data_IF_209083406315
#
_entry.id   IF_209083406315
#
_cell.length_a   1.000
_cell.length_b   1.000
_cell.length_c   1.000
_cell.angle_alpha   90.00
_cell.angle_beta   90.00
_cell.angle_gamma   90.00
#
_symmetry.space_group_name_H-M   'P 1'
#
loop_
_entity.id
_entity.type
_entity.pdbx_description
1 polymer ?
#
# COMPACT_ATOMS: atom_id res chain seq x y z
N UNK A 1 -7.49 22.45 -9.22
CA UNK A 1 -6.51 22.51 -8.02
C UNK A 1 -7.10 22.21 -6.65
N UNK A 2 -7.88 22.55 -5.87
CA UNK A 2 -8.79 22.10 -4.63
C UNK A 2 -8.36 20.26 -4.48
N UNK A 3 -8.33 19.50 -5.13
CA UNK A 3 -8.83 18.15 -5.49
C UNK A 3 -7.61 17.84 -4.37
N UNK A 4 -6.05 18.33 -5.20
CA UNK A 4 -4.66 17.42 -4.79
C UNK A 4 -4.64 17.41 -3.28
N UNK A 5 -4.64 18.56 -2.22
CA UNK A 5 -4.07 18.65 -1.07
C UNK A 5 -5.46 18.07 -0.67
N UNK A 6 -6.45 17.82 -0.63
CA UNK A 6 -7.35 17.06 -0.09
C UNK A 6 -6.56 15.63 -0.11
N UNK A 7 -6.42 15.07 -1.47
CA UNK A 7 -6.03 13.73 -1.70
C UNK A 7 -4.58 13.44 -1.21
N UNK A 8 -3.75 14.28 -0.81
CA UNK A 8 -2.67 14.42 0.43
C UNK A 8 -2.51 13.71 1.54
N UNK A 9 -4.12 14.92 2.25
CA UNK A 9 -4.21 14.56 3.51
C UNK A 9 -4.85 12.98 3.53
N UNK A 10 -5.84 12.49 2.46
CA UNK A 10 -6.68 11.17 2.61
C UNK A 10 -5.60 9.85 2.13
N UNK A 11 -3.99 10.28 1.75
CA UNK A 11 -3.24 9.29 1.66
C UNK A 11 -2.51 8.92 3.00
N UNK A 12 -2.48 10.20 4.16
CA UNK A 12 -1.65 10.44 5.33
C UNK A 12 -2.61 9.75 6.56
N UNK A 13 -3.80 9.92 6.19
CA UNK A 13 -5.04 9.58 7.15
C UNK A 13 -4.78 8.02 6.95
N UNK A 14 -5.09 7.53 5.51
CA UNK A 14 -4.90 5.76 4.93
C UNK A 14 -4.08 5.39 5.71
N UNK A 15 -2.54 6.15 5.22
CA UNK A 15 -1.12 5.53 6.25
C UNK A 15 -1.42 5.06 7.74
N UNK A 16 -1.79 6.24 8.52
CA UNK A 16 -2.15 5.55 9.93
C UNK A 16 -2.67 4.34 10.06
N UNK A 17 -3.88 4.40 9.21
CA UNK A 17 -5.16 3.05 9.31
C UNK A 17 -4.34 1.87 9.19
N UNK A 18 -3.49 1.89 7.40
CA UNK A 18 -2.99 0.67 7.49
C UNK A 18 -2.01 0.17 8.55
N UNK A 19 -1.01 0.94 9.20
CA UNK A 19 -0.20 1.00 10.13
C UNK A 19 -0.75 -0.13 11.04
N UNK A 20 -2.03 0.36 11.65
CA UNK A 20 -2.68 0.42 13.03
C UNK A 20 -3.23 -1.55 12.71
N UNK A 21 -3.92 -1.29 11.18
CA UNK A 21 -4.18 -2.90 10.58
C UNK A 21 -2.48 -3.60 10.55
N UNK A 22 -1.97 -3.38 10.19
CA UNK A 22 -0.81 -4.39 9.75
C UNK A 22 -0.20 -4.33 11.39
N UNK A 23 0.12 -3.37 12.02
CA UNK A 23 0.51 -4.27 13.05
C UNK A 23 -0.17 -4.20 14.75
N UNK A 24 -1.59 -4.09 14.27
CA UNK A 24 -2.51 -5.44 15.33
C UNK A 24 -2.99 -6.36 14.86
N UNK A 25 -3.77 -6.35 13.63
CA UNK A 25 -5.18 -6.98 13.35
C UNK A 25 -3.94 -8.18 12.11
N UNK A 26 -2.89 -7.68 12.05
CA UNK A 26 -2.43 -9.20 10.82
C UNK A 26 -1.00 -9.68 11.71
N UNK A 27 -0.53 -11.03 11.04
CA UNK A 27 0.23 -11.81 11.89
C UNK A 27 0.82 -12.86 10.79
N UNK A 28 2.00 -13.22 10.94
CA UNK A 28 2.72 -13.96 10.10
C UNK A 28 2.37 -15.90 10.57
N UNK A 29 2.88 -16.70 9.74
CA UNK A 29 3.16 -17.52 10.09
C UNK A 29 4.26 -18.33 9.14
N UNK A 30 5.07 -19.07 10.30
CA UNK A 30 6.58 -19.67 9.49
C UNK A 30 6.05 -20.94 8.35
N UNK A 31 6.69 -20.78 7.36
CA UNK A 31 6.29 -22.21 6.34
C UNK A 31 7.37 -23.49 6.72
N UNK A 32 7.02 -24.20 7.55
CA UNK A 32 7.82 -25.35 8.10
C UNK A 32 8.60 -25.94 6.99
N UNK A 33 10.23 -25.80 6.87
CA UNK A 33 10.98 -26.62 6.08
C UNK A 33 11.35 -25.33 4.54
N UNK A 34 11.10 -24.31 4.81
CA UNK A 34 11.37 -23.37 3.70
C UNK A 34 12.73 -22.44 3.95
N UNK A 35 13.64 -22.96 5.15
CA UNK A 35 14.73 -22.76 5.11
C UNK A 35 16.02 -23.55 4.20
N UNK A 36 15.37 -24.62 4.24
CA UNK A 36 16.19 -25.59 3.19
C UNK A 36 16.40 -24.64 1.76
N UNK A 37 15.24 -23.91 1.20
CA UNK A 37 15.29 -23.70 -0.20
C UNK A 37 15.46 -21.69 0.00
N UNK A 38 15.63 -21.32 0.80
CA UNK A 38 15.49 -20.10 0.92
C UNK A 38 16.29 -19.52 2.71
N UNK A 39 17.34 -18.83 2.50
CA UNK A 39 17.81 -18.23 3.65
C UNK A 39 17.01 -17.01 4.75
N UNK A 40 16.81 -17.71 5.83
CA UNK A 40 15.68 -16.81 6.64
C UNK A 40 14.45 -17.21 6.49
N UNK A 41 14.18 -18.17 5.50
CA UNK A 41 13.11 -19.42 5.44
C UNK A 41 11.62 -18.17 4.83
N UNK A 42 10.53 -18.57 4.76
CA UNK A 42 9.23 -17.94 4.35
C UNK A 42 8.72 -17.71 5.46
N UNK A 43 7.72 -17.18 5.01
CA UNK A 43 6.47 -16.58 5.85
C UNK A 43 5.31 -16.62 5.03
N UNK A 44 3.98 -17.08 5.51
CA UNK A 44 2.59 -16.84 5.40
C UNK A 44 1.73 -15.77 6.28
N UNK A 45 1.04 -15.07 5.31
CA UNK A 45 -0.34 -14.52 6.13
C UNK A 45 -1.18 -15.61 7.04
N UNK A 46 -1.11 -15.12 8.54
CA UNK A 46 -2.16 -15.93 9.25
C UNK A 46 -3.44 -15.35 8.52
N UNK A 47 -4.67 -16.50 9.31
CA UNK A 47 -6.20 -16.11 8.53
C UNK A 47 -6.10 -15.03 9.48
N UNK A 48 -6.67 -14.36 9.31
CA UNK A 48 -7.54 -13.06 9.93
C UNK A 48 -9.35 -13.69 10.42
N UNK A 49 -9.20 -12.72 11.89
CA UNK A 49 -10.22 -12.72 12.23
C UNK A 49 -11.66 -12.34 11.54
N UNK A 50 -12.49 -12.34 11.99
CA UNK A 50 -14.05 -11.98 10.90
C UNK A 50 -13.76 -10.38 11.19
N UNK A 51 -13.61 -9.56 12.50
CA UNK A 51 -13.46 -8.03 12.44
C UNK A 51 -11.90 -7.31 11.79
N UNK A 52 -11.52 -8.42 11.79
CA UNK A 52 -10.02 -8.00 11.09
C UNK A 52 -10.45 -8.21 9.48
N UNK A 53 -11.10 -9.20 9.12
CA UNK A 53 -11.53 -9.19 7.75
C UNK A 53 -12.30 -7.87 7.50
N UNK A 54 -13.31 -7.40 8.18
CA UNK A 54 -14.14 -6.21 8.66
C UNK A 54 -13.32 -4.57 7.74
N UNK A 55 -11.87 -5.21 8.94
CA UNK A 55 -11.39 -3.93 8.75
C UNK A 55 -10.20 -3.72 7.32
N UNK A 56 -10.10 -5.09 6.96
CA UNK A 56 -8.98 -5.16 5.98
C UNK A 56 -10.08 -4.64 4.82
N UNK A 57 -11.39 -4.72 4.50
CA UNK A 57 -12.50 -4.18 3.61
C UNK A 57 -12.37 -3.32 3.20
N UNK A 58 -12.73 -2.45 4.40
CA UNK A 58 -12.88 -1.24 4.69
C UNK A 58 -11.98 -0.21 4.17
N UNK A 59 -10.46 -0.52 4.57
CA UNK A 59 -9.18 -0.18 4.26
C UNK A 59 -9.03 -0.35 2.51
N UNK A 60 -9.32 -1.69 2.07
CA UNK A 60 -9.55 -2.10 0.85
C UNK A 60 -10.25 -0.87 0.17
N UNK A 61 -11.15 -0.58 0.61
CA UNK A 61 -12.06 0.44 -0.40
C UNK A 61 -11.77 1.75 -0.27
N UNK A 62 -10.97 2.41 0.85
CA UNK A 62 -11.03 3.29 0.93
C UNK A 62 -9.60 3.45 0.10
N UNK A 63 -8.45 3.16 0.30
CA UNK A 63 -7.34 2.69 -0.70
C UNK A 63 -7.38 2.88 -2.38
N UNK A 64 -8.56 2.31 -2.49
CA UNK A 64 -8.94 2.38 -4.02
C UNK A 64 -9.67 3.10 -4.50
N UNK A 65 -10.58 4.26 -3.77
CA UNK A 65 -11.07 5.30 -4.15
C UNK A 65 -10.13 6.41 -3.90
N UNK A 66 -9.19 6.40 -2.86
CA UNK A 66 -8.09 7.29 -3.44
C UNK A 66 -7.13 7.33 -4.26
N UNK A 67 -6.73 6.09 -4.48
CA UNK A 67 -6.01 5.42 -5.93
C UNK A 67 -6.68 5.68 -6.89
N UNK A 68 -8.11 5.64 -7.43
CA UNK A 68 -9.18 5.95 -8.32
C UNK A 68 -8.56 7.33 -8.89
N UNK A 69 -8.79 8.01 -7.48
CA UNK A 69 -8.68 9.90 -7.77
C UNK A 69 -7.39 10.49 -8.12
N UNK A 70 -6.30 9.28 -7.72
CA UNK A 70 -4.54 9.27 -8.30
C UNK A 70 -4.59 9.55 -9.71
N UNK A 71 -5.32 7.97 -9.98
CA UNK A 71 -4.93 7.52 -11.48
C UNK A 71 -5.51 8.45 -12.22
N UNK A 72 -6.91 8.80 -12.03
CA UNK A 72 -7.45 9.80 -12.73
C UNK A 72 -6.44 11.32 -13.17
N UNK A 73 -6.36 11.76 -11.62
CA UNK A 73 -5.33 12.76 -12.16
C UNK A 73 -4.40 12.64 -12.96
N UNK A 74 -3.66 11.55 -12.60
CA UNK A 74 -1.97 11.59 -13.27
C UNK A 74 -2.59 10.96 -14.84
N UNK A 75 -3.48 10.87 -15.16
CA UNK A 75 -4.43 10.26 -16.66
C UNK A 75 -4.48 11.73 -17.27
N UNK A 76 -5.35 12.52 -16.91
CA UNK A 76 -6.05 13.54 -17.29
C UNK A 76 -4.64 14.58 -17.31
N UNK A 77 -3.82 14.97 -16.56
CA UNK A 77 -2.78 15.78 -16.75
C UNK A 77 -1.75 14.88 -17.52
N UNK A 78 -1.56 13.87 -18.29
CA UNK A 78 -0.58 12.74 -19.33
C UNK A 78 0.73 12.69 -18.23
N UNK A 79 0.59 12.36 -17.09
CA UNK A 79 1.85 12.41 -16.46
C UNK A 79 2.85 11.08 -17.26
N UNK A 80 3.85 11.66 -16.86
CA UNK A 80 5.09 10.08 -16.99
C UNK A 80 5.20 9.55 -16.36
N UNK A 81 4.58 9.52 -14.61
CA UNK A 81 3.99 8.44 -13.26
C UNK A 81 3.39 7.64 -13.57
N UNK A 82 2.08 8.13 -14.80
CA UNK A 82 1.33 6.49 -14.23
C UNK A 82 1.93 5.35 -14.47
N UNK A 83 2.75 4.54 -15.13
CA UNK A 83 3.28 3.37 -14.74
C UNK A 83 3.91 3.14 -13.68
N UNK A 84 4.57 4.01 -12.91
CA UNK A 84 5.45 4.03 -11.58
C UNK A 84 4.03 3.89 -10.72
N UNK A 85 3.73 4.93 -10.58
CA UNK A 85 2.04 4.81 -9.77
C UNK A 85 1.70 3.51 -9.83
N UNK A 86 1.16 2.91 -10.49
CA UNK A 86 0.56 1.56 -11.27
C UNK A 86 1.13 0.49 -10.50
N UNK A 87 2.53 0.39 -10.69
CA UNK A 87 3.32 -1.03 -10.24
C UNK A 87 3.75 -0.22 -8.69
N UNK A 88 3.65 0.78 -7.77
CA UNK A 88 3.58 1.01 -6.17
C UNK A 88 1.58 0.64 -6.06
N UNK A 89 0.62 1.02 -6.45
CA UNK A 89 -0.40 0.55 -6.46
C UNK A 89 -0.45 -0.92 -5.84
N UNK A 90 0.35 -2.14 -7.40
CA UNK A 90 -0.04 -3.06 -6.78
C UNK A 90 0.90 -3.72 -5.61
N UNK A 91 1.84 -3.07 -5.48
CA UNK A 91 2.76 -3.46 -3.67
C UNK A 91 1.99 -3.15 -2.79
N UNK A 92 1.27 -2.48 -2.67
CA UNK A 92 0.26 -1.62 -1.59
C UNK A 92 -0.58 -2.41 -1.76
N UNK A 93 -1.41 -3.03 -2.75
CA UNK A 93 -2.50 -3.99 -3.04
C UNK A 93 -2.20 -5.18 -2.49
N UNK A 94 -1.23 -5.91 -2.56
CA UNK A 94 -0.36 -6.82 -2.51
C UNK A 94 -0.17 -7.32 -1.04
N UNK A 95 0.50 -6.62 -0.22
CA UNK A 95 0.01 -6.21 0.97
C UNK A 95 -0.61 -6.20 1.99
N UNK A 96 -1.95 -5.43 1.23
CA UNK A 96 -3.05 -4.69 2.19
C UNK A 96 -3.94 -6.23 1.98
N UNK A 97 -4.12 -7.00 1.10
CA UNK A 97 -4.94 -8.18 1.00
C UNK A 97 -4.36 -9.33 1.36
N UNK A 98 -3.36 -9.54 2.07
CA UNK A 98 -2.76 -10.54 2.91
C UNK A 98 -2.01 -11.99 1.77
N UNK A 99 -2.51 -11.69 0.61
CA UNK A 99 -2.71 -13.04 0.25
C UNK A 99 -1.81 -13.42 -0.89
N UNK A 100 0.20 -12.75 -0.14
CA UNK A 100 1.25 -13.14 -1.04
C UNK A 100 2.18 -13.67 0.18
N UNK A 101 3.32 -14.80 -0.33
CA UNK A 101 4.50 -15.34 0.50
C UNK A 101 4.71 -13.76 0.91
N UNK A 102 5.75 -14.15 1.87
CA UNK A 102 6.80 -13.19 2.44
C UNK A 102 8.02 -13.69 2.77
N UNK A 103 9.20 -13.04 2.50
CA UNK A 103 10.53 -13.34 2.66
C UNK A 103 11.02 -12.18 3.92
N UNK A 104 10.96 -13.15 4.87
CA UNK A 104 11.46 -12.13 6.18
C UNK A 104 10.39 -12.40 7.33
N UNK A 105 10.32 -12.55 8.73
CA UNK A 105 9.15 -12.35 9.89
C UNK A 105 8.85 -11.21 10.44
N UNK A 106 9.09 -9.94 9.51
CA UNK A 106 8.66 -8.28 9.78
C UNK A 106 7.75 -7.85 9.28
N UNK A 107 6.74 -7.86 10.44
CA UNK A 107 5.15 -6.76 10.02
C UNK A 107 5.71 -5.34 9.73
N UNK A 108 7.00 -4.95 10.66
CA UNK A 108 7.46 -3.87 10.55
C UNK A 108 8.06 -3.11 9.12
N UNK A 109 8.87 -4.16 8.55
CA UNK A 109 9.27 -3.80 7.74
C UNK A 109 8.34 -4.01 6.37
N UNK A 110 7.35 -5.02 6.48
CA UNK A 110 6.43 -4.72 5.55
C UNK A 110 5.57 -3.55 5.84
N UNK A 111 5.04 -3.17 6.44
CA UNK A 111 4.54 -1.71 6.89
C UNK A 111 5.57 -0.59 6.12
N UNK A 112 6.87 -0.54 7.13
CA UNK A 112 7.79 0.43 6.54
C UNK A 112 7.59 0.45 4.70
N UNK A 113 7.84 -0.65 3.78
CA UNK A 113 7.72 -0.88 2.55
C UNK A 113 6.07 -0.30 1.86
N UNK A 114 5.05 -0.59 2.48
CA UNK A 114 4.04 -0.14 2.06
C UNK A 114 3.81 1.73 2.58
N UNK A 115 4.52 1.56 3.45
CA UNK A 115 4.81 3.45 3.66
C UNK A 115 5.62 4.02 2.55
N UNK A 116 6.60 3.71 2.23
CA UNK A 116 7.64 3.93 1.13
C UNK A 116 6.66 3.90 -0.58
N UNK A 117 5.84 2.86 -0.36
CA UNK A 117 5.16 3.12 -1.61
C UNK A 117 4.08 3.98 -1.55
N UNK A 118 3.13 3.95 -0.56
CA UNK A 118 1.71 5.08 -0.08
C UNK A 118 2.82 6.60 -0.28
N UNK A 119 3.83 6.88 0.36
CA UNK A 119 4.66 8.21 0.02
C UNK A 119 5.32 8.24 -0.97
N UNK A 120 5.33 7.14 -1.99
CA UNK A 120 5.82 7.44 -3.89
C UNK A 120 4.80 8.09 -4.72
N UNK A 121 3.56 7.10 -4.16
CA UNK A 121 1.85 7.23 -4.65
C UNK A 121 1.65 8.95 -4.72
N UNK A 122 1.97 9.43 -3.55
CA UNK A 122 1.27 11.29 -2.63
C UNK A 122 2.20 11.64 -3.39
N UNK A 123 3.85 11.45 -3.85
CA UNK A 123 4.67 12.59 -4.21
C UNK A 123 4.53 12.40 -5.89
N UNK A 124 4.51 11.52 -6.19
CA UNK A 124 3.55 11.17 -7.94
C UNK A 124 2.82 12.25 -8.59
N UNK A 125 1.82 12.43 -7.61
CA UNK A 125 0.59 13.06 -7.59
C UNK A 125 0.82 14.64 -7.31
N UNK A 126 1.81 15.20 -6.78
CA UNK A 126 2.25 16.14 -6.49
C UNK A 126 3.16 16.91 -7.30
N UNK A 127 3.92 16.05 -7.98
CA UNK A 127 4.99 16.46 -8.93
C UNK A 127 4.39 17.12 -10.51
N UNK A 128 3.03 16.57 -10.61
CA UNK A 128 2.75 17.45 -11.91
C UNK A 128 2.17 18.57 -11.92
N UNK A 129 1.56 19.01 -10.88
CA UNK A 129 1.56 20.67 -10.24
C UNK A 129 2.60 21.64 -10.44
N UNK A 130 4.18 21.15 -10.58
CA UNK A 130 5.19 21.58 -10.83
C UNK A 130 5.70 22.10 -12.48
N UNK A 131 4.78 21.15 -13.73
CA UNK A 131 4.96 20.96 -14.89
C UNK A 131 4.02 21.86 -15.43
N UNK A 132 2.86 21.73 -14.84
CA UNK A 132 1.68 22.64 -15.27
C UNK A 132 1.76 23.66 -15.04
N UNK A 133 3.15 24.82 -14.54
CA UNK A 133 3.09 26.15 -14.10
C UNK A 133 4.70 26.37 -15.02
N UNK A 134 4.58 25.86 -15.95
CA UNK A 134 5.99 26.15 -16.79
C UNK A 134 5.48 26.40 -18.39
#
# INVERSE_FOLDING_TARGET
MENIEELKIQYTLLEERIRSFILVHSDLEYVQGSDEIVEGGAFTWTELSPESKALQLELWREYISISRQARKFLTETDSPHLELFEESFLEVKTCLKQNSMLWGPCLQDIFRNMKKELDLQRSLVSQVNYLSRL
#
